data_IF_671290187579
#
_entry.id   IF_671290187579
#
_cell.length_a   1.000
_cell.length_b   1.000
_cell.length_c   1.000
_cell.angle_alpha   90.00
_cell.angle_beta   90.00
_cell.angle_gamma   90.00
#
_symmetry.space_group_name_H-M   'P 1'
#
loop_
_entity.id
_entity.type
_entity.pdbx_description
1 polymer ?
#
# COMPACT_ATOMS: atom_id res chain seq x y z
N UNK A 1 -9.05 3.30 10.99
CA UNK A 1 -8.25 2.98 9.78
C UNK A 1 -8.67 3.30 8.55
N UNK A 2 -8.50 4.30 7.39
CA UNK A 2 -8.94 5.02 6.48
C UNK A 2 -8.57 4.11 5.37
N UNK A 3 -9.57 4.68 3.73
CA UNK A 3 -8.99 4.33 2.77
C UNK A 3 -7.48 4.86 2.26
N UNK A 4 -7.14 5.84 2.88
CA UNK A 4 -6.10 6.50 2.68
C UNK A 4 -4.42 5.75 3.68
N UNK A 5 -5.31 5.15 4.38
CA UNK A 5 -3.93 4.25 5.18
C UNK A 5 -4.05 3.31 4.46
N UNK A 6 -5.52 2.49 3.60
CA UNK A 6 -5.61 1.38 2.80
C UNK A 6 -4.39 1.47 1.34
N UNK A 7 -4.39 2.47 1.04
CA UNK A 7 -4.00 2.84 -0.55
C UNK A 7 -2.40 2.86 -0.16
N UNK A 8 -2.13 3.82 0.96
CA UNK A 8 -0.35 3.90 1.22
C UNK A 8 0.18 2.77 2.01
N UNK A 9 -0.34 1.76 2.17
CA UNK A 9 -0.09 0.17 2.72
C UNK A 9 -0.16 -0.29 1.57
N UNK A 10 -0.98 -0.44 0.44
CA UNK A 10 -0.62 -1.20 -0.52
C UNK A 10 0.55 -0.95 -1.11
N UNK A 11 0.73 0.73 -1.37
CA UNK A 11 1.76 1.31 -2.37
C UNK A 11 3.16 0.70 -1.62
N UNK A 12 3.24 0.57 -0.23
CA UNK A 12 4.43 -0.08 0.52
C UNK A 12 4.44 -1.56 -0.03
N UNK A 13 3.39 -1.91 0.07
CA UNK A 13 3.45 -3.47 -0.44
C UNK A 13 4.14 -3.80 -1.80
N UNK A 14 3.10 -3.02 -2.66
CA UNK A 14 3.92 -3.12 -4.10
C UNK A 14 5.31 -2.98 -4.16
N UNK A 15 5.82 -1.77 -3.59
CA UNK A 15 7.45 -0.97 -3.57
C UNK A 15 8.11 -2.43 -2.90
N UNK A 16 7.81 -3.03 -1.69
CA UNK A 16 8.54 -3.91 -1.45
C UNK A 16 8.35 -5.18 -2.22
N UNK A 17 7.08 -5.58 -2.73
CA UNK A 17 7.60 -6.62 -3.75
C UNK A 17 8.36 -6.37 -4.47
N UNK A 18 8.03 -5.25 -5.56
CA UNK A 18 9.25 -5.11 -6.52
C UNK A 18 10.68 -5.05 -6.08
N UNK A 19 11.05 -4.98 -4.97
CA UNK A 19 12.41 -4.82 -4.32
C UNK A 19 13.18 -6.61 -4.34
N UNK A 20 11.79 -7.10 -3.89
CA UNK A 20 12.09 -8.44 -3.34
C UNK A 20 12.59 -8.92 -4.46
N UNK A 21 11.67 -8.95 -5.39
CA UNK A 21 11.63 -9.53 -6.42
C UNK A 21 13.43 -9.00 -7.54
N UNK A 22 13.39 -7.95 -7.43
CA UNK A 22 15.36 -7.38 -8.15
C UNK A 22 16.06 -7.75 -7.32
N UNK A 23 15.58 -8.38 -5.92
CA UNK A 23 17.16 -8.97 -5.10
C UNK A 23 17.18 -10.77 -5.55
N UNK A 24 15.79 -11.29 -5.46
CA UNK A 24 15.96 -12.64 -6.23
C UNK A 24 16.83 -12.71 -7.96
N UNK A 25 17.23 -11.58 -8.67
CA UNK A 25 17.90 -11.38 -9.71
C UNK A 25 19.31 -11.07 -9.84
N UNK A 26 19.48 -10.62 -8.13
CA UNK A 26 20.93 -9.77 -7.76
C UNK A 26 21.59 -10.97 -6.99
N UNK A 27 20.70 -12.09 -6.38
CA UNK A 27 21.21 -12.91 -5.71
C UNK A 27 21.27 -12.60 -4.31
N UNK A 28 20.33 -11.49 -3.76
CA UNK A 28 20.61 -11.24 -2.77
C UNK A 28 19.17 -11.48 -2.09
N UNK A 29 19.56 -13.06 -1.35
CA UNK A 29 17.99 -13.81 -1.24
C UNK A 29 18.14 -13.62 0.21
N UNK A 30 18.79 -13.10 1.15
CA UNK A 30 18.12 -12.33 2.70
C UNK A 30 17.78 -11.18 2.90
N UNK A 31 18.18 -10.37 1.44
CA UNK A 31 17.13 -8.68 1.55
C UNK A 31 15.68 -9.07 0.21
N UNK A 32 15.74 -10.17 -0.17
CA UNK A 32 14.72 -10.59 -1.14
C UNK A 32 13.48 -10.89 0.33
N UNK A 33 13.88 -12.07 1.07
CA UNK A 33 13.03 -12.63 1.76
C UNK A 33 12.63 -11.54 3.36
N UNK A 34 13.70 -10.12 3.47
CA UNK A 34 13.02 -9.49 4.40
C UNK A 34 12.05 -8.27 3.57
N UNK A 35 12.50 -7.87 2.53
CA UNK A 35 11.53 -7.40 1.70
C UNK A 35 9.85 -8.11 1.51
N UNK A 36 10.18 -9.21 1.37
CA UNK A 36 8.27 -10.31 1.40
C UNK A 36 7.80 -10.47 2.60
N UNK A 37 8.78 -9.96 3.80
CA UNK A 37 7.60 -10.11 5.32
C UNK A 37 7.64 -8.66 5.00
N UNK A 38 8.56 -7.24 4.34
CA UNK A 38 7.50 -6.19 5.21
C UNK A 38 6.17 -6.23 3.80
N UNK A 39 6.34 -6.29 2.89
CA UNK A 39 5.90 -6.71 1.84
C UNK A 39 4.18 -7.43 2.57
N UNK A 40 4.81 -8.55 2.96
CA UNK A 40 3.26 -9.20 3.33
C UNK A 40 2.60 -7.99 4.58
N UNK A 41 3.56 -7.53 5.43
CA UNK A 41 2.91 -6.47 6.53
C UNK A 41 2.23 -5.50 6.15
N UNK A 42 2.74 -4.97 5.23
CA UNK A 42 1.86 -3.63 4.66
C UNK A 42 0.64 -4.39 4.20
N UNK A 43 0.59 -5.16 3.41
CA UNK A 43 -0.63 -6.04 2.68
C UNK A 43 -1.75 -6.58 3.87
N UNK A 44 -1.30 -7.06 4.52
CA UNK A 44 -2.29 -7.20 6.14
C UNK A 44 -2.59 -5.78 6.76
N UNK A 45 -1.54 -5.03 6.58
CA UNK A 45 -2.18 -3.75 7.24
C UNK A 45 -3.49 -2.92 6.69
N UNK A 46 -3.30 -3.40 5.11
CA UNK A 46 -3.81 -2.65 3.89
C UNK A 46 -5.48 -3.64 4.23
N UNK A 47 -5.37 -4.90 4.38
CA UNK A 47 -6.67 -5.75 4.27
C UNK A 47 -7.15 -5.02 5.70
N UNK A 48 -6.69 -4.91 6.23
CA UNK A 48 -7.47 -4.42 7.91
C UNK A 48 -8.38 -3.31 7.64
N UNK A 49 -7.56 -2.24 6.98
CA UNK A 49 -8.00 -1.04 6.63
C UNK A 49 -9.33 -1.31 5.70
N UNK A 50 -9.04 -2.28 4.71
CA UNK A 50 -10.34 -2.42 3.57
C UNK A 50 -11.52 -2.89 4.59
N UNK A 51 -10.93 -3.93 4.65
CA UNK A 51 -12.35 -5.01 5.60
C UNK A 51 -12.63 -3.61 6.85
N UNK A 52 -12.34 -2.66 7.46
CA UNK A 52 -12.92 -1.80 8.31
C UNK A 52 -13.85 -0.80 7.16
N UNK A 53 -13.40 -0.24 6.25
CA UNK A 53 -14.28 0.19 5.57
C UNK A 53 -15.65 -0.45 4.60
N UNK A 54 -15.46 -1.44 4.32
CA UNK A 54 -15.94 -2.44 3.88
C UNK A 54 -17.28 -2.82 5.54
N UNK A 55 -16.82 -2.34 6.72
CA UNK A 55 -17.57 -2.87 7.78
C UNK A 55 -18.60 -1.07 8.23
N UNK A 56 -18.09 -0.21 8.00
CA UNK A 56 -18.28 1.13 8.14
C UNK A 56 -18.90 1.97 7.44
N UNK A 57 -18.33 2.31 6.02
CA UNK A 57 -18.77 2.62 4.83
C UNK A 57 -19.99 2.00 4.14
N UNK A 58 -21.33 3.17 3.39
CA UNK A 58 -22.16 3.05 2.39
C UNK A 58 -21.07 2.86 1.07
N UNK A 59 -21.65 2.21 0.12
CA UNK A 59 -21.18 2.33 -1.09
C UNK A 59 -20.39 3.61 -1.81
N UNK A 60 -21.48 4.33 -1.69
CA UNK A 60 -21.14 5.88 -2.12
C UNK A 60 -19.95 6.83 -0.92
N UNK A 61 -19.91 6.47 0.31
CA UNK A 61 -18.76 6.93 1.32
C UNK A 61 -17.95 6.02 0.80
N UNK A 62 -17.46 4.80 0.61
CA UNK A 62 -16.26 4.11 -0.06
C UNK A 62 -15.90 4.81 -1.02
N UNK A 63 -16.59 5.18 -2.36
CA UNK A 63 -15.91 5.47 -3.74
C UNK A 63 -15.54 6.78 -3.57
N UNK A 64 -16.51 7.68 -2.49
CA UNK A 64 -15.69 9.22 -2.59
C UNK A 64 -14.79 9.02 -1.45
N UNK A 65 -14.18 8.60 -0.66
CA UNK A 65 -13.51 8.36 0.37
C UNK A 65 -12.39 7.72 -0.37
N UNK A 66 -12.42 6.95 -1.15
CA UNK A 66 -10.88 6.54 -2.13
C UNK A 66 -10.60 7.20 -3.15
N UNK A 67 -12.39 7.96 -3.66
CA UNK A 67 -11.18 9.00 -4.70
C UNK A 67 -9.96 10.21 -3.91
N UNK A 68 -10.82 10.44 -3.03
CA UNK A 68 -9.70 11.63 -2.26
C UNK A 68 -8.50 10.50 -1.57
N UNK A 69 -8.32 9.64 -1.66
CA UNK A 69 -7.16 9.03 -1.17
C UNK A 69 -5.93 9.03 -2.05
N UNK A 70 -6.79 8.53 -3.66
CA UNK A 70 -6.11 8.82 -4.73
C UNK A 70 -5.68 9.90 -4.74
N UNK A 71 -6.29 10.92 -4.83
CA UNK A 71 -5.76 12.37 -4.51
C UNK A 71 -4.54 12.79 -4.11
N UNK A 72 -5.33 12.55 -2.91
CA UNK A 72 -3.62 12.76 -1.75
C UNK A 72 -2.43 12.02 -1.97
N UNK A 73 -2.59 10.61 -2.58
CA UNK A 73 -1.22 10.29 -3.52
C UNK A 73 -0.66 10.57 -4.04
N UNK A 74 -1.11 10.71 -4.98
CA UNK A 74 -0.72 11.78 -6.25
C UNK A 74 0.23 13.07 -5.87
N UNK A 75 -0.75 14.10 -4.86
CA UNK A 75 0.15 15.17 -4.61
C UNK A 75 1.06 14.82 -4.08
N UNK A 76 1.32 13.80 -3.03
CA UNK A 76 2.17 13.12 -2.12
C UNK A 76 3.58 12.76 -2.97
N UNK A 77 3.33 12.20 -4.52
CA UNK A 77 4.04 11.71 -5.22
C UNK A 77 4.61 12.60 -6.36
N UNK A 78 3.39 13.89 -6.21
CA UNK A 78 4.22 14.76 -7.10
C UNK A 78 5.07 15.94 -6.40
N UNK A 79 4.65 15.76 -4.89
CA UNK A 79 5.64 16.61 -4.12
C UNK A 79 6.86 15.89 -3.62
N UNK A 80 6.94 14.84 -3.58
CA UNK A 80 8.36 13.78 -3.49
C UNK A 80 9.17 14.07 -4.67
N UNK A 81 8.68 14.66 -6.54
CA UNK A 81 9.26 14.90 -7.15
C UNK A 81 10.06 16.27 -7.29
N UNK A 82 9.67 17.30 -6.89
CA UNK A 82 10.03 18.48 -6.69
C UNK A 82 11.42 18.89 -5.75
#
# INVERSE_FOLDING_TARGET
MSLDEAARQLELAAHDTQVAFDCIGLGEIERAHTHTITARAAADAAEVALRIALAELSPEEAERAGEKAMERIVEEEEGSRR
#
